data_IF_051998910356
#
_entry.id   IF_051998910356
#
_cell.length_a   1.000
_cell.length_b   1.000
_cell.length_c   1.000
_cell.angle_alpha   90.00
_cell.angle_beta   90.00
_cell.angle_gamma   90.00
#
_symmetry.space_group_name_H-M   'P 1'
#
loop_
_entity.id
_entity.type
_entity.pdbx_description
1 polymer ?
#
# COMPACT_ATOMS: atom_id res chain seq x y z
N UNK A 1 34.70 -13.30 -46.75
CA UNK A 1 34.40 -13.59 -45.50
C UNK A 1 34.95 -13.37 -43.62
N UNK A 2 36.11 -12.71 -44.01
CA UNK A 2 36.65 -12.54 -42.21
C UNK A 2 36.34 -11.11 -42.07
N UNK A 3 36.25 -9.84 -43.50
CA UNK A 3 35.58 -8.51 -43.02
C UNK A 3 34.54 -8.34 -42.37
N UNK A 4 33.29 -9.19 -42.34
CA UNK A 4 32.17 -8.61 -41.51
C UNK A 4 32.36 -9.17 -40.27
N UNK A 5 32.80 -10.30 -39.64
CA UNK A 5 33.11 -10.88 -38.45
C UNK A 5 33.61 -9.73 -37.75
N UNK A 6 34.94 -9.01 -37.90
CA UNK A 6 35.42 -7.89 -37.20
C UNK A 6 34.46 -6.50 -37.39
N UNK A 7 33.56 -6.33 -38.37
CA UNK A 7 33.09 -5.24 -38.28
C UNK A 7 31.96 -5.44 -37.17
N UNK A 8 31.53 -6.90 -37.12
CA UNK A 8 29.98 -7.65 -36.09
C UNK A 8 30.43 -7.49 -34.66
N UNK A 9 32.27 -7.84 -34.62
CA UNK A 9 32.31 -7.68 -32.75
C UNK A 9 32.90 -6.33 -32.58
N UNK A 10 33.23 -5.42 -33.65
CA UNK A 10 33.40 -3.80 -33.24
C UNK A 10 31.91 -3.03 -32.82
N UNK A 11 30.83 -3.54 -33.96
CA UNK A 11 29.63 -3.08 -33.46
C UNK A 11 28.85 -3.45 -32.13
N UNK A 12 29.02 -4.49 -31.80
CA UNK A 12 28.75 -5.71 -30.95
C UNK A 12 29.56 -4.72 -29.46
N UNK A 13 30.86 -4.40 -29.62
CA UNK A 13 31.28 -3.49 -28.57
C UNK A 13 31.18 -2.34 -28.08
N UNK A 14 30.92 -1.49 -29.50
CA UNK A 14 30.59 -0.14 -29.31
C UNK A 14 29.25 -0.39 -28.98
N UNK A 15 27.95 -1.27 -28.91
CA UNK A 15 26.79 -1.48 -28.20
C UNK A 15 26.80 -1.80 -26.86
N UNK A 16 27.42 -2.57 -26.55
CA UNK A 16 28.05 -2.94 -24.88
C UNK A 16 28.39 -1.42 -24.06
N UNK A 17 29.15 -0.67 -24.46
CA UNK A 17 29.89 0.19 -24.18
C UNK A 17 28.64 1.47 -23.85
N UNK A 18 27.69 1.82 -25.03
CA UNK A 18 26.96 2.43 -24.79
C UNK A 18 25.54 1.96 -23.77
N UNK A 19 25.28 0.74 -23.71
CA UNK A 19 24.60 0.51 -22.75
C UNK A 19 25.05 0.77 -20.95
N UNK A 20 26.55 0.09 -21.44
CA UNK A 20 27.41 0.63 -19.62
C UNK A 20 27.14 1.92 -19.38
N UNK A 21 27.83 2.79 -20.13
CA UNK A 21 27.31 4.22 -20.28
C UNK A 21 26.30 4.62 -19.85
N UNK A 22 24.72 4.27 -20.48
CA UNK A 22 23.56 4.59 -20.27
C UNK A 22 23.27 3.99 -18.23
N UNK A 23 23.61 2.78 -18.13
CA UNK A 23 23.35 2.10 -16.84
C UNK A 23 24.15 2.79 -15.51
N UNK A 24 25.27 3.40 -16.13
CA UNK A 24 26.07 3.97 -15.17
C UNK A 24 25.47 5.50 -15.01
N UNK A 25 24.75 6.18 -16.00
CA UNK A 25 24.25 7.28 -16.12
C UNK A 25 23.08 7.13 -15.16
N UNK A 26 22.34 6.29 -15.14
CA UNK A 26 21.03 6.06 -14.84
C UNK A 26 21.37 6.16 -12.95
N UNK A 27 22.64 5.04 -12.80
CA UNK A 27 23.19 5.43 -11.46
C UNK A 27 23.32 6.62 -10.62
N UNK A 28 23.72 7.45 -11.37
CA UNK A 28 24.22 9.07 -11.34
C UNK A 28 22.63 9.85 -10.99
N UNK A 29 21.91 9.74 -11.18
CA UNK A 29 20.64 10.79 -11.83
C UNK A 29 19.31 10.23 -10.47
N UNK A 30 19.60 8.84 -10.09
CA UNK A 30 18.70 8.37 -8.70
C UNK A 30 19.39 8.46 -7.99
N UNK A 31 18.98 9.60 -6.70
CA UNK A 31 19.83 9.27 -5.22
C UNK A 31 19.78 8.09 -4.62
N UNK A 32 20.50 7.25 -4.22
CA UNK A 32 19.75 6.18 -3.27
C UNK A 32 19.35 7.16 -2.00
N UNK A 33 18.17 6.99 -1.90
CA UNK A 33 17.39 7.18 -1.01
C UNK A 33 18.04 6.72 0.18
N UNK A 34 19.15 6.66 1.04
CA UNK A 34 19.34 5.82 2.39
C UNK A 34 18.00 6.67 3.27
N UNK A 35 17.47 5.88 3.47
CA UNK A 35 16.54 6.39 4.79
C UNK A 35 17.62 6.49 6.24
N UNK A 36 17.49 7.33 6.89
CA UNK A 36 18.63 7.49 7.15
C UNK A 36 18.54 6.46 8.24
N UNK A 37 18.94 5.19 8.57
CA UNK A 37 19.19 4.19 9.83
C UNK A 37 19.65 4.96 11.09
N UNK A 38 19.74 6.01 11.47
CA UNK A 38 20.50 7.40 12.88
C UNK A 38 19.69 6.39 14.11
N UNK A 39 20.53 5.50 14.20
CA UNK A 39 21.02 5.55 15.65
C UNK A 39 20.07 4.49 16.20
N UNK A 40 19.63 2.54 16.52
CA UNK A 40 19.59 2.06 17.38
C UNK A 40 19.64 2.47 18.73
N UNK A 41 20.71 3.19 19.11
CA UNK A 41 21.23 3.23 20.52
C UNK A 41 19.86 4.38 21.10
N UNK A 42 19.58 5.23 20.65
CA UNK A 42 18.60 6.10 20.50
C UNK A 42 17.63 6.08 19.92
N UNK A 43 16.42 5.60 21.35
CA UNK A 43 15.14 5.16 20.54
C UNK A 43 14.79 6.57 19.72
N UNK A 44 13.58 6.36 18.67
CA UNK A 44 12.88 7.38 18.12
C UNK A 44 12.28 8.48 18.80
N UNK A 45 13.27 9.33 19.47
CA UNK A 45 12.78 10.80 19.80
C UNK A 45 12.16 11.56 18.77
N UNK A 46 10.64 11.14 18.61
CA UNK A 46 9.99 11.94 17.88
C UNK A 46 10.06 13.81 18.50
N UNK A 47 11.13 14.86 18.06
CA UNK A 47 10.59 15.84 18.34
C UNK A 47 9.60 16.80 17.89
N UNK A 48 8.73 16.61 17.16
CA UNK A 48 7.68 16.51 16.56
C UNK A 48 6.48 15.07 16.64
N UNK A 49 5.19 15.78 17.09
CA UNK A 49 3.77 15.40 17.07
C UNK A 49 3.86 14.07 16.04
N UNK A 50 3.82 12.74 15.94
CA UNK A 50 3.04 12.13 14.81
C UNK A 50 1.52 11.91 14.97
N UNK A 51 0.93 12.09 13.82
CA UNK A 51 -0.75 11.99 13.41
C UNK A 51 -0.82 11.11 12.92
N UNK A 52 -1.45 9.73 13.55
CA UNK A 52 -2.28 8.54 12.60
C UNK A 52 -3.75 8.74 12.97
N UNK A 53 -3.87 7.76 11.55
CA UNK A 53 -5.29 7.45 11.47
C UNK A 53 -5.58 6.18 11.19
N UNK A 54 -7.02 5.64 12.57
CA UNK A 54 -6.94 4.14 12.06
C UNK A 54 -7.78 3.83 10.55
N UNK A 55 -7.24 3.11 10.01
CA UNK A 55 -8.07 2.53 8.61
C UNK A 55 -8.61 1.33 8.79
N UNK A 56 -9.60 1.43 7.94
CA UNK A 56 -10.17 0.36 7.84
C UNK A 56 -10.56 -0.48 6.41
N UNK A 57 -9.95 -1.52 5.82
CA UNK A 57 -9.74 -2.12 5.28
C UNK A 57 -10.49 -3.34 4.32
N UNK A 58 -11.95 -3.15 5.27
CA UNK A 58 -12.54 -4.24 4.98
C UNK A 58 -13.72 -3.85 4.41
N UNK A 59 -14.43 -3.00 3.65
CA UNK A 59 -15.03 -2.51 2.88
C UNK A 59 -15.82 -3.02 1.60
N UNK A 60 -16.66 -3.04 1.23
CA UNK A 60 -17.29 -3.80 -0.18
C UNK A 60 -18.71 -2.62 -0.42
N UNK A 61 -18.69 -2.76 -1.98
CA UNK A 61 -19.68 -2.14 -2.53
C UNK A 61 -21.06 -2.28 -1.82
N UNK A 62 -21.46 -3.75 -1.39
CA UNK A 62 -22.83 -4.01 -1.62
C UNK A 62 -23.33 -3.63 -0.03
N UNK A 63 -22.31 -3.53 0.97
CA UNK A 63 -22.52 -3.20 2.59
C UNK A 63 -23.27 -1.88 2.28
N UNK A 64 -23.00 -1.14 1.17
CA UNK A 64 -23.78 0.16 1.55
C UNK A 64 -24.81 0.40 0.72
N UNK A 65 -25.36 -1.17 0.07
CA UNK A 65 -26.43 -0.81 -0.92
C UNK A 65 -27.41 -1.72 -0.32
N UNK A 66 -26.74 -3.12 0.48
CA UNK A 66 -27.44 -3.34 1.20
C UNK A 66 -28.49 -3.11 2.31
N UNK A 67 -30.09 -4.54 2.17
CA UNK A 67 -31.10 -3.33 3.43
C UNK A 67 -30.39 -4.74 4.30
N UNK A 68 -29.65 -4.67 5.58
CA UNK A 68 -29.89 -5.32 6.35
C UNK A 68 -31.38 -5.83 7.18
N UNK A 69 -32.57 -5.03 6.79
CA UNK A 69 -33.61 -5.61 7.31
C UNK A 69 -33.91 -6.78 7.62
N UNK A 70 -33.34 -7.88 6.63
CA UNK A 70 -33.54 -9.08 6.50
C UNK A 70 -32.18 -10.42 6.55
N UNK A 71 -31.77 -10.08 7.99
CA UNK A 71 -30.88 -10.98 8.13
C UNK A 71 -32.01 -12.26 8.81
N UNK A 72 -31.48 -13.68 8.44
CA UNK A 72 -31.74 -15.15 8.38
C UNK A 72 -31.59 -15.34 9.93
N UNK A 73 -30.15 -14.77 10.42
CA UNK A 73 -29.47 -15.29 11.75
C UNK A 73 -29.81 -14.39 13.16
N UNK A 74 -30.89 -12.97 12.55
CA UNK A 74 -31.77 -12.33 13.51
C UNK A 74 -30.76 -11.32 14.56
N UNK A 75 -30.16 -10.72 13.17
CA UNK A 75 -29.63 -9.76 13.93
C UNK A 75 -30.11 -8.39 12.79
N UNK A 76 -31.44 -8.50 13.21
CA UNK A 76 -32.45 -7.47 13.02
C UNK A 76 -31.52 -5.56 13.61
N UNK A 77 -30.64 -5.17 13.25
CA UNK A 77 -30.35 -4.03 12.96
C UNK A 77 -30.52 -3.14 11.56
N UNK A 78 -30.59 -2.20 11.58
CA UNK A 78 -30.21 -0.88 10.28
C UNK A 78 -29.12 -1.34 9.34
N UNK A 79 -28.71 -1.46 8.50
CA UNK A 79 -27.84 -1.50 7.68
C UNK A 79 -26.43 -0.46 8.31
N UNK A 80 -25.77 -0.43 8.71
CA UNK A 80 -24.89 0.47 9.44
C UNK A 80 -24.58 1.58 8.67
N UNK A 81 -24.31 1.20 7.06
CA UNK A 81 -23.89 2.06 5.78
C UNK A 81 -24.79 2.91 5.25
N UNK A 82 -26.16 2.37 5.36
CA UNK A 82 -27.21 2.84 4.38
C UNK A 82 -27.48 3.96 4.32
N UNK A 83 -27.02 4.62 5.76
CA UNK A 83 -27.30 6.33 5.43
C UNK A 83 -25.97 6.89 5.13
N UNK A 84 -25.01 6.37 4.73
CA UNK A 84 -23.48 6.71 5.17
C UNK A 84 -23.22 7.21 3.57
N UNK A 85 -22.65 8.40 2.79
CA UNK A 85 -22.49 8.60 1.59
C UNK A 85 -21.28 9.48 1.72
N UNK A 86 -19.74 8.21 1.26
CA UNK A 86 -18.92 8.48 1.04
C UNK A 86 -18.99 9.39 -0.10
N UNK A 87 -17.57 10.48 -0.37
CA UNK A 87 -17.30 11.25 -1.63
C UNK A 87 -17.14 10.61 -2.86
N UNK A 88 -16.70 9.03 -2.78
CA UNK A 88 -15.77 8.28 -3.79
C UNK A 88 -17.02 7.41 -3.78
N UNK A 89 -18.74 7.32 -3.53
CA UNK A 89 -18.99 6.64 -3.80
C UNK A 89 -19.34 4.89 -2.77
N UNK A 90 -20.44 4.15 -3.17
CA UNK A 90 -20.13 2.75 -2.46
C UNK A 90 -18.52 2.34 -3.02
N UNK A 91 -17.85 1.84 -2.51
CA UNK A 91 -16.32 1.38 -3.04
C UNK A 91 -16.09 0.25 -2.24
N UNK A 92 -14.93 -0.79 -3.06
CA UNK A 92 -14.55 -1.39 -2.52
C UNK A 92 -13.13 -1.20 -2.12
N UNK A 93 -12.59 -1.75 -0.73
CA UNK A 93 -11.29 -1.49 0.30
C UNK A 93 -10.62 -2.40 -1.06
N UNK A 94 -10.35 -3.26 -1.61
CA UNK A 94 -9.42 -3.72 -2.58
C UNK A 94 -9.49 -2.99 -4.04
N UNK A 95 -10.32 -2.23 -4.46
CA UNK A 95 -10.03 -1.32 -5.61
C UNK A 95 -8.80 -0.23 -5.54
N UNK A 96 -7.68 -0.71 -6.17
CA UNK A 96 -6.85 0.27 -6.39
C UNK A 96 -6.56 1.47 -6.19
N UNK A 97 -7.70 2.01 -7.41
CA UNK A 97 -7.93 3.33 -6.80
C UNK A 97 -8.57 4.55 -6.02
N UNK A 98 -9.25 3.66 -5.17
CA UNK A 98 -10.27 3.89 -3.70
C UNK A 98 -9.18 4.21 -2.78
N UNK A 99 -7.86 3.06 -2.71
CA UNK A 99 -6.23 2.86 -1.87
C UNK A 99 -6.01 4.37 -1.73
N UNK A 100 -5.73 4.42 -3.21
CA UNK A 100 -5.01 5.99 -3.60
C UNK A 100 -5.12 7.11 -3.62
N UNK A 101 -6.46 6.81 -3.81
CA UNK A 101 -7.48 8.50 -3.08
C UNK A 101 -7.12 8.42 -1.81
N UNK A 102 -7.76 7.33 -1.17
CA UNK A 102 -7.57 7.87 0.62
C UNK A 102 -6.50 8.08 0.98
N UNK A 103 -5.04 7.48 -0.08
CA UNK A 103 -3.75 7.69 0.98
C UNK A 103 -3.34 9.50 0.53
N UNK A 104 -4.05 10.05 -1.05
CA UNK A 104 -4.57 11.22 -1.14
C UNK A 104 -4.69 12.31 -0.21
N UNK A 105 -5.99 11.71 -0.05
CA UNK A 105 -6.38 12.42 1.18
C UNK A 105 -6.19 12.35 2.34
N UNK A 106 -5.23 11.45 3.19
CA UNK A 106 -4.65 11.54 4.33
C UNK A 106 -3.41 12.48 4.44
N UNK A 107 -2.45 12.40 2.98
CA UNK A 107 -1.53 13.37 2.51
C UNK A 107 -2.10 14.87 2.57
N UNK A 108 -3.28 15.25 2.44
CA UNK A 108 -3.65 16.27 2.33
C UNK A 108 -4.41 16.94 3.64
N UNK A 109 -4.80 16.22 4.52
CA UNK A 109 -5.27 16.01 6.15
C UNK A 109 -3.79 16.37 6.78
N UNK A 110 -2.87 16.22 6.15
CA UNK A 110 -1.24 16.23 7.10
C UNK A 110 -1.25 14.98 8.39
N UNK A 111 -2.05 13.63 7.63
CA UNK A 111 -1.75 12.57 8.30
C UNK A 111 -0.51 11.87 8.01
N UNK A 112 0.61 11.38 9.09
CA UNK A 112 1.49 10.43 8.37
C UNK A 112 1.81 9.53 8.75
N UNK A 113 0.57 8.37 9.22
CA UNK A 113 0.52 7.53 8.63
C UNK A 113 -0.97 6.66 9.00
N UNK A 114 -1.32 5.70 8.71
CA UNK A 114 -2.64 4.77 8.52
C UNK A 114 -1.75 3.84 9.44
N UNK A 115 -2.91 3.81 10.70
CA UNK A 115 -2.98 2.25 11.21
C UNK A 115 -4.04 1.37 10.87
N UNK A 116 -3.35 0.26 10.27
CA UNK A 116 -4.51 -0.51 9.17
C UNK A 116 -5.00 -1.41 10.18
N UNK A 117 -6.26 -1.52 10.42
CA UNK A 117 -7.03 -2.53 11.15
C UNK A 117 -7.10 -3.63 10.39
N UNK A 118 -6.19 -4.97 10.86
CA UNK A 118 -6.20 -6.31 9.96
C UNK A 118 -5.81 -7.34 11.16
N UNK A 119 -6.46 -8.25 10.30
CA UNK A 119 -6.79 -9.64 10.94
C UNK A 119 -5.93 -11.00 9.98
N UNK A 120 -5.36 -11.80 9.97
CA UNK A 120 -4.99 -12.75 8.92
C UNK A 120 -6.41 -13.43 8.19
N UNK A 121 -6.31 -13.02 6.91
CA UNK A 121 -7.10 -13.47 6.11
C UNK A 121 -6.35 -14.21 5.07
N UNK A 122 -5.76 -15.55 4.77
CA UNK A 122 -5.24 -15.57 3.00
C UNK A 122 -6.05 -15.56 1.88
N UNK A 123 -7.27 -15.54 2.21
CA UNK A 123 -8.55 -15.65 0.79
C UNK A 123 -7.87 -14.75 -0.13
N UNK A 124 -8.22 -14.92 -1.56
CA UNK A 124 -7.92 -14.05 -2.56
C UNK A 124 -8.72 -12.94 -2.49
N UNK A 125 -7.94 -11.54 -2.38
CA UNK A 125 -8.78 -10.15 -2.43
C UNK A 125 -9.23 -9.83 -0.68
N UNK A 126 -8.60 -11.07 0.28
CA UNK A 126 -8.98 -10.93 1.85
C UNK A 126 -8.10 -10.10 2.44
N UNK A 127 -7.95 -9.76 3.42
CA UNK A 127 -7.18 -8.54 4.14
C UNK A 127 -5.86 -8.84 4.02
N UNK A 128 -5.30 -10.02 3.71
CA UNK A 128 -3.87 -10.10 3.46
C UNK A 128 -3.34 -9.46 2.16
N UNK A 129 -4.24 -9.41 0.66
CA UNK A 129 -4.20 -9.12 -0.25
C UNK A 129 -3.91 -7.31 -0.32
N UNK A 130 -5.50 -6.98 0.47
CA UNK A 130 -5.81 -5.85 0.87
C UNK A 130 -4.68 -4.71 2.05
N UNK A 131 -3.78 -5.33 2.81
CA UNK A 131 -3.13 -4.33 3.31
C UNK A 131 -1.78 -4.53 2.76
N UNK A 132 -1.24 -5.60 1.79
CA UNK A 132 -0.46 -5.55 0.62
C UNK A 132 -0.64 -4.40 -0.42
N UNK A 133 -1.84 -4.02 -1.17
CA UNK A 133 -2.06 -2.79 -1.83
C UNK A 133 -2.27 -1.18 -1.22
N UNK A 134 -2.22 -1.66 0.17
CA UNK A 134 -2.57 -0.38 0.90
C UNK A 134 -0.84 -0.06 1.19
N UNK A 135 0.27 -1.07 1.55
CA UNK A 135 1.67 -0.29 1.19
C UNK A 135 2.03 -0.08 0.31
N UNK A 136 1.63 -0.75 -0.90
CA UNK A 136 2.00 -0.20 -2.09
C UNK A 136 1.31 1.13 -2.36
N UNK A 137 0.54 1.31 -2.19
CA UNK A 137 -0.07 2.90 -2.49
C UNK A 137 -0.04 3.87 -1.59
N UNK A 138 0.65 3.55 -0.38
CA UNK A 138 1.18 4.26 0.39
C UNK A 138 2.61 4.89 0.07
N UNK A 139 3.22 3.84 0.09
CA UNK A 139 4.75 3.90 -0.42
C UNK A 139 4.71 5.09 -1.97
N UNK A 140 4.15 4.25 -2.92
CA UNK A 140 4.22 5.65 -3.87
C UNK A 140 3.85 7.08 -3.36
N UNK A 141 3.04 7.45 -2.76
CA UNK A 141 3.06 9.20 -2.41
C UNK A 141 3.60 9.31 -0.40
N UNK A 142 4.44 8.38 -0.08
CA UNK A 142 5.28 8.68 0.88
C UNK A 142 4.42 9.09 2.37
N UNK A 143 3.56 7.86 2.10
CA UNK A 143 2.53 8.00 3.51
C UNK A 143 2.85 6.42 4.29
N UNK A 144 2.99 6.37 5.48
CA UNK A 144 3.63 5.68 6.56
C UNK A 144 2.42 4.53 6.86
N UNK A 145 2.82 3.48 7.14
CA UNK A 145 1.70 2.31 7.11
C UNK A 145 2.21 1.50 8.77
N UNK A 146 1.18 1.63 9.73
CA UNK A 146 1.55 0.64 10.55
C UNK A 146 0.37 -0.37 10.99
N UNK A 147 0.53 -1.52 11.03
CA UNK A 147 -0.28 -2.79 11.38
C UNK A 147 -0.95 -1.95 13.32
N UNK A 148 -2.73 -2.23 12.81
CA UNK A 148 -3.71 -2.14 14.16
C UNK A 148 -3.92 -3.75 14.21
N UNK A 149 -3.01 -4.38 14.92
CA UNK A 149 -3.79 -5.94 15.01
C UNK A 149 -4.61 -6.21 16.09
N UNK A 150 -6.09 -6.54 14.86
CA UNK A 150 -7.01 -6.84 15.80
C UNK A 150 -6.93 -7.80 16.25
N UNK A 151 -7.51 -8.06 17.59
CA UNK A 151 -7.59 -9.64 18.39
C UNK A 151 -8.53 -10.86 17.62
N UNK A 152 -7.73 -11.72 16.44
CA UNK A 152 -8.64 -12.53 16.10
C UNK A 152 -9.00 -13.81 17.34
N UNK A 153 -9.89 -13.80 17.48
CA UNK A 153 -10.65 -14.49 18.98
C UNK A 153 -9.82 -16.08 18.38
N UNK A 154 -8.31 -16.04 18.94
CA UNK A 154 -7.63 -17.39 18.90
C UNK A 154 -6.80 -17.62 19.78
N UNK A 155 -7.27 -18.12 20.96
CA UNK A 155 -6.56 -19.15 21.54
C UNK A 155 -5.31 -19.72 21.54
N UNK A 156 -3.90 -18.74 21.42
CA UNK A 156 -2.59 -19.74 21.30
C UNK A 156 -2.73 -21.06 21.29
N UNK A 157 -3.56 -22.23 21.58
CA UNK A 157 -3.59 -23.52 22.03
C UNK A 157 -4.16 -23.94 20.76
N UNK A 158 -3.00 -24.72 19.71
CA UNK A 158 -3.25 -26.05 19.28
C UNK A 158 -2.02 -26.38 18.88
#
# INVERSE_FOLDING_TARGET
>A
MMKNKKNLIIALLTLISVVIVVLASCQLFFPKQELPANNAGKGYSFSDKVVLAYYYIWYTKEEFTKDWSYDPEGITGEAPLRDIHPILGAYDSYDPYIVEEHVKMAKRAKIDAFAVSWWFDSQTNGMNDRLALVFEKAALHGLKVGIDLEAASMTMEE
#
